data_IF_941032725017
#
_entry.id   IF_941032725017
#
_cell.length_a   1.000
_cell.length_b   1.000
_cell.length_c   1.000
_cell.angle_alpha   90.00
_cell.angle_beta   90.00
_cell.angle_gamma   90.00
#
_symmetry.space_group_name_H-M   'P 1'
#
loop_
_entity.id
_entity.type
_entity.pdbx_description
1 polymer ?
#
# COMPACT_ATOMS: atom_id res chain seq x y z
N UNK A 1 -8.25 5.05 16.75
CA UNK A 1 -8.78 3.82 15.58
C UNK A 1 -7.67 3.47 14.76
N UNK A 2 -7.20 2.02 15.05
CA UNK A 2 -6.41 1.57 13.86
C UNK A 2 -7.17 0.42 12.92
N UNK A 3 -6.58 0.56 11.94
CA UNK A 3 -7.26 -0.03 10.99
C UNK A 3 -7.03 -1.13 10.62
N UNK A 4 -6.95 -2.77 9.90
CA UNK A 4 -6.20 -3.58 9.53
C UNK A 4 -6.65 -3.54 8.14
N UNK A 5 -5.59 -3.82 7.13
CA UNK A 5 -5.35 -3.95 5.70
C UNK A 5 -4.39 -4.94 5.07
N UNK A 6 -5.22 -5.60 4.27
CA UNK A 6 -4.65 -6.77 3.30
C UNK A 6 -4.21 -6.63 2.48
N UNK A 7 -2.90 -6.79 1.49
CA UNK A 7 -2.81 -6.61 0.58
C UNK A 7 -1.98 -8.14 -0.44
N UNK A 8 -2.72 -8.23 -1.45
CA UNK A 8 -2.15 -9.32 -2.21
C UNK A 8 -2.08 -9.60 -3.71
N UNK A 9 -1.31 -10.33 -3.97
CA UNK A 9 -0.80 -10.10 -5.24
C UNK A 9 -2.13 -11.13 -5.81
N UNK A 10 -3.09 -10.53 -7.04
CA UNK A 10 -3.82 -10.88 -7.89
C UNK A 10 -3.58 -12.65 -8.72
N UNK A 11 -3.68 -13.58 -9.22
CA UNK A 11 -3.04 -14.79 -9.41
C UNK A 11 -4.21 -15.33 -11.07
N UNK A 12 -4.98 -14.20 -11.29
CA UNK A 12 -5.33 -14.11 -12.48
C UNK A 12 -5.54 -12.12 -13.15
N UNK A 13 -6.20 -12.61 -14.40
CA UNK A 13 -6.35 -11.08 -15.11
C UNK A 13 -7.38 -10.41 -14.33
N UNK A 14 -6.54 -8.79 -14.56
CA UNK A 14 -7.80 -7.60 -13.93
C UNK A 14 -8.64 -8.37 -14.28
N UNK A 15 -8.77 -8.44 -15.85
CA UNK A 15 -10.25 -8.59 -16.85
C UNK A 15 -11.12 -10.04 -15.74
N UNK A 16 -10.56 -10.72 -15.82
CA UNK A 16 -11.35 -12.20 -14.99
C UNK A 16 -11.76 -11.48 -13.77
N UNK A 17 -11.05 -10.86 -12.76
CA UNK A 17 -12.02 -10.26 -11.39
C UNK A 17 -12.42 -9.60 -11.64
N UNK A 18 -12.39 -9.01 -12.61
CA UNK A 18 -13.67 -7.41 -12.91
C UNK A 18 -14.85 -8.29 -13.31
N UNK A 19 -15.02 -9.28 -14.39
CA UNK A 19 -15.96 -9.87 -14.69
C UNK A 19 -16.81 -10.38 -13.78
N UNK A 20 -15.85 -11.31 -12.34
CA UNK A 20 -16.74 -11.80 -11.62
C UNK A 20 -17.46 -11.01 -10.84
N UNK A 21 -16.48 -10.00 -10.29
CA UNK A 21 -16.98 -8.91 -9.48
C UNK A 21 -18.80 -7.88 -9.83
N UNK A 22 -18.57 -7.99 -10.96
CA UNK A 22 -19.79 -7.43 -11.75
C UNK A 22 -21.06 -7.89 -11.84
N UNK A 23 -20.54 -9.49 -12.23
CA UNK A 23 -21.57 -10.48 -11.96
C UNK A 23 -22.08 -10.74 -10.60
N UNK A 24 -21.62 -10.32 -9.66
CA UNK A 24 -21.93 -10.70 -8.29
C UNK A 24 -22.36 -9.38 -7.96
N UNK A 25 -22.82 -7.99 -8.70
CA UNK A 25 -23.24 -6.80 -8.67
C UNK A 25 -22.26 -6.10 -7.82
N UNK A 26 -20.94 -5.67 -7.89
CA UNK A 26 -20.54 -4.85 -7.58
C UNK A 26 -19.92 -4.01 -8.30
N UNK A 27 -19.89 -2.55 -8.44
CA UNK A 27 -19.81 -1.72 -9.32
C UNK A 27 -18.57 -0.44 -9.08
N UNK A 28 -17.77 -0.38 -10.11
CA UNK A 28 -16.55 0.01 -9.94
C UNK A 28 -17.33 1.97 -10.05
N UNK A 29 -16.62 2.22 -8.20
CA UNK A 29 -16.97 3.32 -7.79
C UNK A 29 -16.07 4.69 -7.99
N UNK A 30 -14.79 4.16 -8.48
CA UNK A 30 -13.85 5.36 -8.24
C UNK A 30 -12.18 4.57 -8.76
N UNK A 31 -11.92 5.63 -9.61
CA UNK A 31 -10.38 5.44 -10.46
C UNK A 31 -9.63 6.02 -10.26
N UNK A 32 -8.15 6.23 -9.65
CA UNK A 32 -7.34 6.83 -9.25
C UNK A 32 -5.93 6.42 -10.25
N UNK A 33 -4.47 7.74 -10.13
CA UNK A 33 -3.39 7.04 -10.36
C UNK A 33 -2.71 7.75 -9.05
N UNK A 34 -1.78 7.01 -8.24
CA UNK A 34 -0.94 7.05 -7.48
C UNK A 34 0.54 7.11 -7.67
N UNK A 35 1.43 8.19 -7.21
CA UNK A 35 2.53 8.10 -7.33
C UNK A 35 2.79 8.82 -6.02
N UNK A 36 3.94 7.73 -5.71
CA UNK A 36 4.69 7.67 -3.97
C UNK A 36 6.09 7.84 -4.44
N UNK A 37 7.19 8.99 -4.35
CA UNK A 37 8.35 8.97 -3.77
C UNK A 37 8.49 8.80 -2.32
N UNK A 38 9.54 7.59 -2.31
CA UNK A 38 9.61 7.57 -0.71
C UNK A 38 11.35 8.00 -0.42
N UNK A 39 11.20 9.05 0.40
CA UNK A 39 12.74 9.49 0.97
C UNK A 39 12.72 9.22 2.04
N UNK A 40 13.92 9.30 2.35
CA UNK A 40 14.75 8.38 3.71
C UNK A 40 16.16 9.37 3.92
N UNK A 41 16.02 9.77 5.18
CA UNK A 41 17.47 10.21 5.74
C UNK A 41 18.99 9.07 5.04
N UNK A 42 19.40 10.03 4.58
CA UNK A 42 20.95 8.96 3.55
C UNK A 42 21.50 8.37 4.80
N UNK A 43 21.93 7.02 3.67
CA UNK A 43 21.94 5.43 4.15
C UNK A 43 23.54 5.36 3.52
N UNK A 44 23.93 5.14 3.87
CA UNK A 44 25.56 4.87 3.38
C UNK A 44 25.42 3.62 2.73
N UNK A 45 24.79 2.58 2.75
CA UNK A 45 24.68 1.09 2.70
C UNK A 45 23.19 0.79 2.37
N UNK A 46 22.83 0.09 1.25
CA UNK A 46 21.19 -0.22 1.09
C UNK A 46 21.57 -1.72 0.76
N UNK A 47 20.97 -2.63 1.63
CA UNK A 47 20.65 -3.94 1.58
C UNK A 47 19.74 -4.48 1.86
N UNK A 48 19.90 -5.82 0.99
CA UNK A 48 18.48 -6.65 1.59
C UNK A 48 17.89 -6.59 3.28
N UNK A 49 18.59 -6.57 3.53
CA UNK A 49 18.65 -7.13 5.38
C UNK A 49 18.30 -5.86 6.28
N UNK A 50 18.31 -4.40 5.29
CA UNK A 50 18.21 -3.19 6.17
C UNK A 50 16.82 -2.53 5.17
N UNK A 51 16.30 -2.85 4.16
CA UNK A 51 15.13 -2.44 3.60
C UNK A 51 13.76 -1.92 4.28
N UNK A 52 13.55 -2.84 5.06
CA UNK A 52 12.63 -2.62 5.95
C UNK A 52 12.37 -1.38 7.62
N UNK A 53 13.62 -1.88 7.79
CA UNK A 53 14.54 -0.34 8.58
C UNK A 53 14.33 0.30 8.54
N UNK A 54 14.69 1.01 7.08
CA UNK A 54 15.14 2.14 6.17
C UNK A 54 13.54 2.29 6.10
N UNK A 55 12.69 1.96 5.54
CA UNK A 55 11.10 1.97 4.66
C UNK A 55 10.59 2.60 6.41
N UNK A 56 10.67 2.08 7.79
CA UNK A 56 10.19 2.65 8.86
C UNK A 56 10.06 3.98 9.25
N UNK A 57 10.62 4.71 8.57
CA UNK A 57 10.72 5.93 9.09
C UNK A 57 11.06 6.87 7.80
N UNK A 58 10.03 6.34 6.48
CA UNK A 58 10.58 7.18 5.22
C UNK A 58 9.13 8.16 5.35
N UNK A 59 9.53 9.37 4.82
CA UNK A 59 8.73 10.30 4.16
C UNK A 59 8.24 9.67 2.59
N UNK A 60 6.64 10.38 2.41
CA UNK A 60 6.43 10.16 0.82
C UNK A 60 5.78 11.61 0.46
N UNK A 61 6.14 11.85 -0.55
CA UNK A 61 5.58 13.11 -1.02
C UNK A 61 4.78 12.19 -2.25
N UNK A 62 3.56 12.44 -2.19
CA UNK A 62 2.68 11.33 -3.13
C UNK A 62 1.85 12.26 -3.86
N UNK A 63 1.44 12.33 -5.20
CA UNK A 63 0.97 12.79 -6.45
C UNK A 63 -0.25 11.35 -6.38
N UNK A 64 -1.37 12.26 -6.37
CA UNK A 64 -2.74 11.28 -6.63
C UNK A 64 -3.92 12.27 -7.14
N UNK A 65 -4.30 11.26 -8.35
CA UNK A 65 -5.33 11.90 -9.66
C UNK A 65 -6.21 10.56 -9.14
N UNK A 66 -7.35 11.05 -8.63
CA UNK A 66 -8.91 10.95 -8.87
C UNK A 66 -9.65 11.48 -9.57
N UNK A 67 -10.21 10.62 -10.77
CA UNK A 67 -11.03 11.61 -12.04
C UNK A 67 -10.42 12.77 -12.43
N UNK A 68 -9.10 12.94 -12.58
CA UNK A 68 -9.24 14.49 -12.94
C UNK A 68 -8.68 15.33 -11.76
N UNK A 69 -9.35 15.03 -10.90
CA UNK A 69 -8.62 16.06 -9.29
C UNK A 69 -7.23 15.47 -9.26
N UNK A 70 -6.55 16.20 -8.97
CA UNK A 70 -5.36 15.94 -8.08
C UNK A 70 -5.19 16.78 -6.90
N UNK A 71 -4.04 15.98 -5.95
CA UNK A 71 -4.16 16.00 -4.77
C UNK A 71 -2.66 15.42 -4.23
N UNK A 72 -1.91 16.74 -3.80
CA UNK A 72 -0.15 16.44 -3.52
C UNK A 72 -0.27 16.33 -1.51
N UNK A 73 0.02 15.27 -1.21
CA UNK A 73 0.23 15.39 -0.18
C UNK A 73 1.86 15.05 0.69
N UNK A 74 2.31 15.29 1.58
CA UNK A 74 3.58 14.64 2.41
C UNK A 74 3.23 13.93 3.48
N UNK A 75 2.95 12.61 2.88
CA UNK A 75 3.06 11.59 4.21
C UNK A 75 3.77 11.19 5.36
N UNK A 76 4.31 11.34 6.24
CA UNK A 76 4.94 10.50 7.54
C UNK A 76 4.14 8.86 7.75
N UNK A 77 5.16 8.29 7.33
CA UNK A 77 4.33 6.68 8.00
C UNK A 77 5.61 6.72 8.90
N UNK A 78 5.23 6.11 10.13
CA UNK A 78 6.23 5.59 11.29
C UNK A 78 5.47 3.72 11.60
N UNK A 79 6.14 2.94 11.31
CA UNK A 79 5.50 1.54 11.32
C UNK A 79 6.34 1.38 12.64
N UNK A 80 5.74 0.65 13.64
CA UNK A 80 6.77 -0.31 14.83
C UNK A 80 6.19 -1.68 13.96
N UNK A 81 7.04 -2.54 13.96
CA UNK A 81 7.48 -3.53 13.63
C UNK A 81 8.12 -4.58 14.85
N UNK A 82 7.47 -5.59 14.92
CA UNK A 82 7.95 -6.90 16.30
C UNK A 82 9.06 -7.22 15.39
N UNK A 83 10.20 -8.59 15.50
CA UNK A 83 11.35 -9.07 15.72
C UNK A 83 11.19 -10.01 15.02
N UNK A 84 9.96 -10.55 13.85
CA UNK A 84 9.61 -10.76 12.76
C UNK A 84 9.75 -9.64 11.30
N UNK A 85 9.28 -8.77 11.81
CA UNK A 85 9.32 -7.98 10.26
C UNK A 85 7.54 -7.59 10.62
N UNK A 86 6.71 -7.63 11.13
CA UNK A 86 5.79 -7.87 11.33
C UNK A 86 5.53 -6.37 11.48
N UNK A 87 4.16 -5.65 10.49
CA UNK A 87 3.63 -3.98 11.00
C UNK A 87 2.69 -4.72 12.18
N UNK A 88 2.71 -4.57 13.67
CA UNK A 88 1.96 -4.07 14.62
C UNK A 88 1.07 -2.90 14.28
N UNK A 89 1.82 -1.64 14.14
CA UNK A 89 1.15 -0.41 14.54
C UNK A 89 1.45 0.38 13.23
N UNK A 90 1.05 1.20 12.13
CA UNK A 90 1.27 2.58 11.42
C UNK A 90 0.89 3.17 12.04
N UNK A 91 1.49 4.64 12.25
CA UNK A 91 1.11 6.04 13.04
C UNK A 91 1.17 6.59 10.80
N UNK A 92 0.07 7.89 10.58
CA UNK A 92 0.45 8.04 9.24
C UNK A 92 -0.19 9.68 9.67
N UNK A 93 0.63 10.74 9.30
CA UNK A 93 0.80 12.09 9.24
C UNK A 93 0.74 12.77 7.76
N UNK A 94 -0.32 13.13 7.45
CA UNK A 94 -0.64 13.38 5.79
C UNK A 94 -0.87 14.81 6.11
N UNK A 95 -0.01 16.51 5.43
CA UNK A 95 0.05 17.79 4.88
C UNK A 95 -0.37 17.24 3.77
N UNK A 96 -1.12 18.63 3.49
CA UNK A 96 -1.55 18.64 2.29
C UNK A 96 -0.52 19.50 1.65
N UNK A 97 -0.21 19.30 0.35
CA UNK A 97 1.15 20.57 -0.05
C UNK A 97 0.95 20.59 -1.73
N UNK A 98 0.65 21.98 -2.02
CA UNK A 98 0.59 22.46 -3.38
C UNK A 98 2.01 22.61 -4.24
N UNK A 99 3.06 22.19 -3.57
CA UNK A 99 4.29 21.58 -4.38
C UNK A 99 5.01 20.87 -4.10
N UNK A 100 4.90 19.95 -4.93
CA UNK A 100 5.99 18.42 -4.61
C UNK A 100 6.95 18.51 -4.57
N UNK A 101 7.67 19.59 -5.76
CA UNK A 101 8.98 20.14 -5.94
C UNK A 101 9.71 20.53 -5.01
N UNK A 102 8.75 21.29 -4.61
CA UNK A 102 9.54 22.35 -3.62
C UNK A 102 9.74 20.96 -2.02
N UNK A 103 8.92 20.53 -2.19
CA UNK A 103 8.93 19.80 -0.96
C UNK A 103 10.04 18.59 -0.94
N UNK A 104 10.17 18.53 -2.44
CA UNK A 104 11.29 17.19 -2.53
C UNK A 104 12.58 18.03 -1.93
N UNK A 105 12.66 19.14 -2.90
CA UNK A 105 13.90 20.39 -2.63
C UNK A 105 14.44 20.31 -0.92
N UNK A 106 13.20 20.91 -0.22
CA UNK A 106 13.49 21.01 0.91
C UNK A 106 13.79 19.51 1.86
N UNK A 107 13.37 18.58 1.51
CA UNK A 107 14.00 17.25 1.83
C UNK A 107 15.10 17.00 2.26
N UNK A 108 15.35 17.37 0.90
CA UNK A 108 16.98 16.83 0.11
C UNK A 108 17.79 17.63 0.79
N UNK A 109 17.59 19.30 0.86
CA UNK A 109 18.62 20.12 1.69
C UNK A 109 18.54 19.80 3.46
N UNK A 110 17.02 19.05 3.85
CA UNK A 110 17.42 18.71 5.49
C UNK A 110 18.23 16.91 5.60
N UNK A 111 18.66 16.34 4.19
CA UNK A 111 19.82 15.34 4.37
C UNK A 111 18.76 13.99 3.86
N UNK A 112 17.74 14.09 3.46
CA UNK A 112 16.59 13.36 3.01
C UNK A 112 17.59 13.20 1.27
N UNK A 113 17.35 11.72 0.76
CA UNK A 113 17.29 11.27 -0.66
C UNK A 113 16.24 10.35 -1.05
N UNK A 114 16.09 10.54 -2.27
CA UNK A 114 14.73 9.34 -2.84
C UNK A 114 15.71 7.82 -2.72
N UNK A 115 14.51 6.87 -2.34
CA UNK A 115 14.92 5.63 -2.26
C UNK A 115 14.27 4.59 -3.28
N UNK A 116 12.92 5.10 -3.83
CA UNK A 116 12.19 4.45 -4.70
C UNK A 116 11.03 5.27 -5.07
N UNK A 117 10.57 5.18 -6.12
CA UNK A 117 9.31 5.78 -6.52
C UNK A 117 8.43 4.79 -6.93
N UNK A 118 7.28 4.22 -6.41
CA UNK A 118 5.98 3.60 -6.43
C UNK A 118 4.66 4.09 -7.30
N UNK A 119 4.48 3.78 -8.02
CA UNK A 119 3.24 3.96 -9.51
C UNK A 119 2.43 3.04 -9.61
N UNK A 120 1.31 3.30 -9.93
CA UNK A 120 0.22 2.17 -9.53
C UNK A 120 -0.81 3.27 -10.07
N UNK A 121 -2.00 2.36 -10.59
CA UNK A 121 -3.37 2.47 -11.26
C UNK A 121 -4.32 2.10 -10.06
N UNK A 122 -5.27 2.46 -9.83
CA UNK A 122 -6.51 1.96 -8.38
C UNK A 122 -7.80 1.78 -9.20
N UNK A 123 -8.32 0.64 -9.05
CA UNK A 123 -9.89 0.76 -9.37
C UNK A 123 -10.45 0.31 -8.25
N UNK A 124 -11.80 0.91 -7.76
CA UNK A 124 -12.04 0.66 -6.42
C UNK A 124 -13.32 0.03 -6.80
N UNK A 125 -14.15 -1.04 -6.66
CA UNK A 125 -14.94 -1.67 -6.68
C UNK A 125 -16.12 -2.10 -4.85
N UNK A 126 -17.58 -1.92 -5.68
CA UNK A 126 -17.86 -1.74 -3.69
C UNK A 126 -19.47 -2.34 -4.41
N UNK A 127 -19.75 -3.13 -2.98
CA UNK A 127 -21.13 -3.82 -2.89
C UNK A 127 -21.11 -3.94 -1.29
N UNK A 128 -22.47 -3.51 -0.97
CA UNK A 128 -22.87 -3.20 0.36
C UNK A 128 -21.97 -2.84 1.09
N UNK A 129 -21.21 -1.71 1.13
CA UNK A 129 -19.88 -1.65 1.70
C UNK A 129 -18.68 -2.02 1.97
N UNK A 130 -18.93 -3.30 1.07
CA UNK A 130 -17.16 -3.61 0.91
C UNK A 130 -16.31 -2.88 -0.60
N UNK A 131 -15.98 -2.37 -0.07
CA UNK A 131 -14.52 -1.46 -1.07
C UNK A 131 -13.42 -3.08 -0.98
N UNK A 132 -12.97 -3.07 -2.21
CA UNK A 132 -11.98 -4.04 -3.13
C UNK A 132 -11.13 -3.15 -3.87
N UNK A 133 -10.17 -2.41 -3.71
CA UNK A 133 -9.09 -1.76 -4.36
C UNK A 133 -8.10 -2.59 -4.95
N UNK A 134 -8.16 -2.97 -6.51
CA UNK A 134 -7.52 -3.21 -7.31
C UNK A 134 -6.37 -2.16 -7.29
N UNK A 135 -4.84 -2.50 -7.72
CA UNK A 135 -3.82 -1.79 -7.66
C UNK A 135 -3.22 -2.45 -8.68
N UNK A 136 -2.37 -1.69 -10.02
CA UNK A 136 -1.39 -2.04 -10.62
C UNK A 136 -0.65 -1.38 -10.78
N UNK A 137 0.36 -2.05 -10.31
CA UNK A 137 1.72 -1.70 -9.58
C UNK A 137 3.02 -1.97 -10.80
N UNK A 138 3.11 -0.61 -11.12
CA UNK A 138 4.44 -0.38 -12.22
C UNK A 138 5.82 -1.43 -11.53
N UNK A 139 6.03 -2.19 -12.33
CA UNK A 139 6.93 -3.35 -11.61
C UNK A 139 6.84 -4.37 -10.81
N UNK A 140 5.70 -4.46 -10.35
CA UNK A 140 5.20 -5.77 -9.66
C UNK A 140 3.77 -6.22 -10.25
N UNK A 141 2.80 -5.45 -10.91
CA UNK A 141 1.85 -6.42 -11.34
C UNK A 141 0.73 -6.02 -10.05
N UNK A 142 -0.72 -6.67 -10.24
CA UNK A 142 -1.45 -6.73 -10.35
C UNK A 142 -1.86 -7.07 -8.84
N UNK A 143 -2.61 -6.49 -8.18
CA UNK A 143 -3.03 -6.49 -6.36
C UNK A 143 -4.32 -6.03 -6.20
N UNK A 144 -4.79 -7.08 -4.92
CA UNK A 144 -5.57 -6.47 -4.72
C UNK A 144 -5.72 -5.77 -3.06
N UNK A 145 -6.01 -5.16 -2.54
CA UNK A 145 -5.99 -4.43 -1.09
C UNK A 145 -7.44 -4.38 -0.59
N UNK A 146 -7.68 -4.91 0.66
CA UNK A 146 -8.50 -4.77 1.35
C UNK A 146 -8.50 -3.94 2.42
N UNK A 147 -9.71 -3.43 2.93
CA UNK A 147 -9.18 -2.78 4.82
C UNK A 147 -10.82 -3.23 5.25
N UNK A 148 -10.27 -3.40 6.65
CA UNK A 148 -11.32 -3.86 7.71
C UNK A 148 -11.64 -2.35 8.20
N UNK A 149 -12.70 -2.40 8.36
CA UNK A 149 -13.25 -0.88 9.49
C UNK A 149 -13.62 -0.95 10.55
N UNK A 150 -13.08 -2.53 11.17
CA UNK A 150 -13.18 -2.21 12.32
C UNK A 150 -11.97 -2.35 13.22
N UNK A 151 -12.30 -1.12 14.63
CA UNK A 151 -10.99 -1.14 15.24
C UNK A 151 -10.18 -1.79 16.06
N UNK A 152 -9.33 -2.04 15.63
CA UNK A 152 -8.40 -3.02 16.18
C UNK A 152 -6.87 -2.54 17.41
N UNK A 153 -7.71 -1.21 17.67
CA UNK A 153 -6.60 -0.24 18.87
C UNK A 153 -6.27 -1.17 20.16
N UNK A 154 -7.18 -1.97 21.00
CA UNK A 154 -6.96 -3.08 21.67
C UNK A 154 -6.69 -4.58 21.35
N UNK A 155 -6.95 -4.74 20.39
CA UNK A 155 -6.59 -5.97 19.65
C UNK A 155 -5.21 -6.45 19.87
N UNK A 156 -4.99 -7.77 20.47
CA UNK A 156 -4.05 -8.60 19.95
C UNK A 156 -3.08 -8.94 18.25
N UNK A 157 -2.42 -9.63 18.53
CA UNK A 157 -1.19 -10.42 17.34
C UNK A 157 -2.48 -11.52 16.69
N UNK A 158 -3.03 -12.15 17.59
CA UNK A 158 -3.76 -13.75 17.29
C UNK A 158 -5.09 -13.08 16.38
N UNK A 159 -5.78 -11.62 17.45
CA UNK A 159 -6.66 -11.32 16.92
C UNK A 159 -7.00 -10.30 15.58
N UNK A 160 -5.71 -10.29 15.36
CA UNK A 160 -4.82 -9.52 14.15
C UNK A 160 -4.97 -10.71 12.75
N UNK A 161 -4.53 -11.32 13.38
CA UNK A 161 -3.82 -12.41 12.33
C UNK A 161 -5.48 -13.09 11.63
N UNK A 162 -6.21 -13.69 12.41
CA UNK A 162 -7.47 -14.24 12.26
C UNK A 162 -8.19 -13.37 11.70
N UNK A 163 -8.32 -11.80 12.20
CA UNK A 163 -8.76 -10.89 10.87
C UNK A 163 -8.53 -10.85 9.65
N UNK A 164 -7.10 -10.93 9.49
CA UNK A 164 -6.88 -11.10 8.08
C UNK A 164 -6.71 -11.98 7.18
N UNK A 165 -7.04 -13.57 8.24
CA UNK A 165 -7.32 -14.84 7.46
C UNK A 165 -9.22 -14.57 6.78
N UNK A 166 -9.98 -13.88 7.86
CA UNK A 166 -11.30 -13.75 6.88
C UNK A 166 -11.56 -12.52 6.14
N UNK A 167 -10.80 -11.48 6.35
CA UNK A 167 -10.28 -10.90 5.19
C UNK A 167 -9.83 -11.38 3.51
N UNK A 168 -8.80 -12.31 3.94
CA UNK A 168 -9.18 -13.54 2.65
C UNK A 168 -9.99 -14.10 2.27
N UNK A 169 -10.42 -15.29 3.36
CA UNK A 169 -11.86 -15.58 3.09
C UNK A 169 -12.68 -14.95 1.98
N UNK A 170 -13.27 -13.95 3.02
CA UNK A 170 -13.74 -12.92 2.33
C UNK A 170 -13.46 -12.98 0.46
N UNK A 171 -12.35 -12.26 0.42
CA UNK A 171 -12.09 -12.60 -0.73
C UNK A 171 -12.18 -13.51 -1.83
N UNK A 172 -11.99 -14.59 -1.42
CA UNK A 172 -11.89 -15.86 -2.48
C UNK A 172 -13.42 -16.03 -2.20
N UNK A 173 -14.16 -15.79 -1.34
CA UNK A 173 -15.78 -15.94 -1.68
C UNK A 173 -16.49 -15.27 -2.67
N UNK A 174 -16.20 -14.70 -3.36
CA UNK A 174 -15.86 -13.42 -4.04
C UNK A 174 -15.41 -14.32 -5.61
N UNK A 175 -14.87 -15.33 -5.95
CA UNK A 175 -14.22 -16.22 -6.62
C UNK A 175 -12.49 -16.07 -7.19
N UNK A 176 -12.33 -14.70 -6.08
CA UNK A 176 -11.20 -13.94 -7.10
C UNK A 176 -9.94 -15.17 -6.57
N UNK A 177 -8.93 -15.29 -7.33
CA UNK A 177 -7.84 -15.91 -7.05
C UNK A 177 -6.62 -15.05 -6.71
N UNK A 178 -6.07 -15.41 -5.62
CA UNK A 178 -5.04 -14.32 -4.53
C UNK A 178 -4.11 -15.28 -4.21
N UNK A 179 -2.84 -14.53 -4.00
CA UNK A 179 -1.48 -15.15 -3.40
C UNK A 179 -2.22 -14.90 -1.48
N UNK A 180 -1.80 -16.02 -0.94
CA UNK A 180 -2.12 -16.35 0.27
C UNK A 180 -0.61 -16.20 0.98
N UNK A 181 -0.45 -16.14 1.95
CA UNK A 181 0.54 -15.73 3.46
C UNK A 181 1.27 -14.46 3.79
N UNK A 182 1.41 -13.65 2.85
CA UNK A 182 2.19 -12.39 3.40
C UNK A 182 1.54 -11.38 2.49
N UNK A 183 1.30 -10.29 3.13
CA UNK A 183 1.28 -9.20 2.64
C UNK A 183 2.28 -8.43 1.74
N UNK A 184 1.59 -7.70 0.67
CA UNK A 184 2.44 -7.26 -0.53
C UNK A 184 2.82 -5.89 0.00
N UNK A 185 4.43 -5.85 0.47
CA UNK A 185 5.25 -3.98 0.56
C UNK A 185 5.82 -4.04 -1.20
N UNK A 186 4.81 -3.06 -1.33
CA UNK A 186 5.32 -2.30 -2.41
C UNK A 186 6.88 -1.69 -2.92
N UNK A 187 7.04 -1.19 -2.08
CA UNK A 187 8.20 -0.54 -2.10
C UNK A 187 9.35 -1.14 -1.62
N UNK A 188 9.09 -2.04 -0.74
CA UNK A 188 10.45 -3.06 -0.20
C UNK A 188 10.71 -3.85 -1.23
N UNK A 189 9.38 -4.28 -2.24
CA UNK A 189 9.68 -5.46 -3.76
C UNK A 189 10.03 -4.76 -4.46
N UNK A 190 9.75 -3.56 -4.97
CA UNK A 190 10.89 -2.90 -5.40
C UNK A 190 12.23 -2.02 -5.57
N UNK A 191 12.59 -2.27 -4.65
CA UNK A 191 13.81 -1.88 -3.90
C UNK A 191 14.95 -2.96 -4.05
N UNK A 192 14.02 -4.42 -3.37
CA UNK A 192 14.21 -5.55 -3.86
C UNK A 192 15.00 -5.98 -4.95
N UNK A 193 14.11 -5.44 -5.68
CA UNK A 193 14.26 -5.99 -7.11
C UNK A 193 15.35 -4.83 -8.06
N UNK A 194 15.90 -4.03 -7.43
CA UNK A 194 16.57 -3.32 -7.90
C UNK A 194 18.23 -3.20 -7.63
N UNK A 195 18.37 -3.81 -5.97
CA UNK A 195 19.09 -4.30 -5.40
C UNK A 195 19.58 -5.88 -5.94
N UNK A 196 20.76 -5.05 -7.12
CA UNK A 196 21.52 -6.50 -7.94
C UNK A 196 22.38 -7.57 -6.64
N UNK A 197 21.84 -8.74 -6.72
CA UNK A 197 22.89 -9.59 -6.43
C UNK A 197 24.46 -9.58 -6.53
#
# INVERSE_FOLDING_TARGET
MKQVEITRYLLETEESAFDKLEKQGFKLIRTSTIEDKYLTSKIRELTKDNIQYILKNSVLLRYLNIEGKEFKKITYKYKNVDKDENIISETKININCEDLSEAEKLFENLGFELLTIVKYKVKVYEKDGIELAFQNVEGLGSMIEYENEEDFENKNQLEIEEAKQKMEEKIESFGLLIEKERDVKKAKELIEKSIKD
#
